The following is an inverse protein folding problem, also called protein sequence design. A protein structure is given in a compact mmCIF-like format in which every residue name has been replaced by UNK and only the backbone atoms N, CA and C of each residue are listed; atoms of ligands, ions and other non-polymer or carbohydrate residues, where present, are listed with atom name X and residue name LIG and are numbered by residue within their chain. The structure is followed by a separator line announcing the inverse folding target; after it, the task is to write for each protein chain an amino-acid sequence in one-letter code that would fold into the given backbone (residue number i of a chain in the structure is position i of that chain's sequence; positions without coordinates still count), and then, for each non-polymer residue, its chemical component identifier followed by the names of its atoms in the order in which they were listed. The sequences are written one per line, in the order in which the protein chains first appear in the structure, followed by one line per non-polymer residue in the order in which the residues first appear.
data_IF_461380211112
#
_entry.id   IF_461380211112
#
_cell.length_a   1.000
_cell.length_b   1.000
_cell.length_c   1.000
_cell.angle_alpha   90.00
_cell.angle_beta   90.00
_cell.angle_gamma   90.00
#
_symmetry.space_group_name_H-M   'P 1'
#
loop_
_entity.id
_entity.type
_entity.pdbx_description
1 polymer ?
#
# COMPACT_ATOMS: atom_id res chain seq x y z
N UNK A 1 0.64 -6.87 -3.80
CA UNK A 1 1.46 -6.65 -2.35
C UNK A 1 2.95 -6.96 -2.25
N UNK A 2 3.41 -7.07 -2.10
CA UNK A 2 5.20 -7.76 -0.96
C UNK A 2 4.92 -7.69 0.27
N UNK A 3 5.04 -8.78 0.95
CA UNK A 3 5.14 -8.94 2.34
C UNK A 3 7.14 -9.58 2.77
N UNK A 4 7.59 -9.17 2.97
CA UNK A 4 8.87 -9.47 3.45
C UNK A 4 8.90 -10.16 5.03
N UNK A 5 9.36 -11.00 5.65
CA UNK A 5 9.17 -11.55 7.11
C UNK A 5 10.91 -11.76 7.46
N UNK A 6 11.02 -11.23 8.48
CA UNK A 6 12.23 -11.73 9.13
C UNK A 6 12.47 -13.43 9.60
N UNK A 7 10.94 -13.37 10.00
CA UNK A 7 11.03 -14.90 10.67
C UNK A 7 9.35 -15.62 10.00
N UNK A 8 9.08 -16.87 10.41
CA UNK A 8 8.07 -17.22 9.99
C UNK A 8 7.28 -16.85 10.65
N UNK A 9 6.35 -16.24 10.16
CA UNK A 9 5.22 -15.42 11.15
C UNK A 9 4.07 -16.54 11.91
N UNK A 10 3.25 -16.13 13.40
CA UNK A 10 2.56 -16.81 14.05
C UNK A 10 0.71 -16.72 13.27
N UNK A 11 0.31 -17.78 13.17
CA UNK A 11 -0.96 -18.02 12.95
C UNK A 11 -1.70 -16.45 13.42
N UNK A 12 -1.73 -16.29 14.62
CA UNK A 12 -2.58 -14.96 15.39
C UNK A 12 -2.06 -13.97 14.24
N UNK A 13 -0.50 -14.01 14.24
CA UNK A 13 -0.16 -12.84 13.43
C UNK A 13 -0.64 -12.43 11.76
N UNK A 14 -0.85 -13.57 11.23
CA UNK A 14 -1.30 -13.85 9.85
C UNK A 14 -2.85 -13.34 9.84
N UNK A 15 -3.70 -13.95 11.22
CA UNK A 15 -4.99 -13.63 11.11
C UNK A 15 -5.32 -12.04 11.01
N UNK A 16 -4.37 -11.20 12.23
CA UNK A 16 -4.76 -10.23 12.43
C UNK A 16 -3.87 -9.21 11.30
N UNK A 17 -3.21 -9.44 10.31
CA UNK A 17 -2.80 -8.96 8.91
C UNK A 17 -3.76 -8.96 8.15
N UNK A 18 -4.35 -10.73 7.82
CA UNK A 18 -5.27 -10.86 6.89
C UNK A 18 -6.86 -9.59 7.11
N UNK A 19 -7.02 -9.25 8.67
CA UNK A 19 -8.17 -8.69 9.23
C UNK A 19 -8.27 -7.32 8.61
N UNK A 20 -6.90 -7.04 9.06
CA UNK A 20 -6.33 -5.22 8.92
C UNK A 20 -6.25 -5.03 7.23
N UNK A 21 -5.86 -5.99 6.13
CA UNK A 21 -6.13 -6.01 5.01
C UNK A 21 -7.31 -5.99 4.50
N UNK A 22 -7.89 -6.80 5.02
CA UNK A 22 -9.06 -6.95 4.88
C UNK A 22 -10.30 -5.54 5.02
N UNK A 23 -10.29 -5.39 6.01
CA UNK A 23 -10.84 -4.07 6.58
C UNK A 23 -10.44 -2.92 5.49
N UNK A 24 -9.16 -2.87 5.08
CA UNK A 24 -8.74 -1.51 4.33
C UNK A 24 -9.05 -1.86 2.90
N UNK A 25 -9.42 -2.91 2.30
CA UNK A 25 -9.55 -3.10 0.92
C UNK A 25 -11.33 -2.92 0.99
N UNK A 26 -12.36 -2.61 1.37
CA UNK A 26 -13.53 -2.71 2.54
C UNK A 26 -13.62 -1.13 2.24
N UNK A 27 -12.66 -0.21 2.59
CA UNK A 27 -12.98 0.96 3.67
C UNK A 27 -12.22 1.60 2.09
N UNK A 28 -11.38 1.11 1.21
CA UNK A 28 -10.78 1.83 0.40
C UNK A 28 -11.64 1.58 -1.01
N UNK A 29 -12.70 0.65 -1.36
CA UNK A 29 -12.97 -0.14 -2.18
C UNK A 29 -11.92 -0.35 -3.10
N UNK A 30 -11.24 -1.22 -2.84
CA UNK A 30 -9.86 -2.04 -3.32
C UNK A 30 -9.96 -3.48 -3.61
N UNK A 31 -9.58 -4.07 -4.69
CA UNK A 31 -8.59 -5.60 -4.30
C UNK A 31 -7.85 -5.79 -3.89
N UNK A 32 -7.54 -6.58 -3.44
CA UNK A 32 -5.74 -7.24 -3.69
C UNK A 32 -6.26 -8.17 -4.89
N UNK A 33 -4.98 -7.99 -5.76
CA UNK A 33 -4.97 -8.80 -7.25
C UNK A 33 -4.19 -9.84 -7.10
N UNK A 34 -3.21 -9.79 -6.37
CA UNK A 34 -1.79 -10.85 -5.80
C UNK A 34 -1.24 -10.03 -5.38
N UNK A 35 0.38 -10.80 -4.83
CA UNK A 35 1.35 -10.52 -4.61
C UNK A 35 2.01 -11.62 -4.04
N UNK A 36 3.52 -11.41 -3.33
CA UNK A 36 4.34 -12.44 -3.19
C UNK A 36 4.80 -12.71 -1.81
N UNK A 37 5.17 -13.36 -0.99
CA UNK A 37 5.74 -13.36 0.56
C UNK A 37 7.09 -13.98 0.66
N UNK A 38 8.06 -13.45 0.86
CA UNK A 38 9.31 -13.35 0.75
C UNK A 38 9.79 -13.63 2.33
N UNK A 39 11.10 -13.81 2.77
CA UNK A 39 11.77 -14.03 3.64
C UNK A 39 13.17 -12.97 3.43
N UNK A 40 13.05 -12.24 4.86
CA UNK A 40 14.31 -11.28 4.93
C UNK A 40 15.46 -11.30 5.69
N UNK A 41 16.67 -11.06 5.75
CA UNK A 41 17.27 -10.78 7.06
C UNK A 41 17.38 -9.38 7.66
N UNK A 42 16.47 -8.53 7.28
CA UNK A 42 16.34 -7.03 7.73
C UNK A 42 14.76 -7.30 8.68
N UNK A 43 14.31 -6.06 8.89
CA UNK A 43 12.87 -5.89 9.37
C UNK A 43 11.77 -6.12 8.77
N UNK A 44 10.55 -6.53 9.46
CA UNK A 44 9.30 -6.71 8.54
C UNK A 44 9.49 -5.59 7.29
N UNK A 45 9.44 -5.74 6.21
CA UNK A 45 8.73 -4.61 4.79
C UNK A 45 7.32 -4.82 4.17
N UNK A 46 6.73 -4.10 4.03
CA UNK A 46 5.58 -4.25 3.57
C UNK A 46 5.76 -3.42 2.40
N UNK A 47 6.00 -3.92 0.73
CA UNK A 47 5.51 -3.43 0.11
C UNK A 47 4.45 -2.93 -0.95
N UNK A 48 3.30 -2.03 -1.15
CA UNK A 48 2.39 -1.53 -1.25
C UNK A 48 2.45 -1.01 -3.46
N UNK A 49 1.67 -1.93 -4.35
CA UNK A 49 1.49 -1.24 -5.66
C UNK A 49 0.18 -1.41 -5.83
N UNK A 50 -0.28 0.02 -6.32
CA UNK A 50 -1.84 0.58 -6.35
C UNK A 50 -2.12 0.76 -7.63
N UNK A 51 -2.68 0.14 -8.41
CA UNK A 51 -3.30 0.37 -9.94
C UNK A 51 -4.62 0.57 -9.72
N UNK A 52 -5.09 1.99 -10.55
CA UNK A 52 -6.50 2.62 -10.46
C UNK A 52 -6.66 3.37 -11.76
N UNK A 53 -7.96 3.86 -12.40
CA UNK A 53 -8.50 4.00 -13.19
C UNK A 53 -8.71 5.96 -12.94
N UNK A 54 -8.18 6.92 -13.47
CA UNK A 54 -8.21 8.16 -13.92
C UNK A 54 -8.95 8.79 -15.43
N UNK A 55 -9.91 9.58 -15.28
CA UNK A 55 -10.34 9.92 -16.30
C UNK A 55 -9.36 10.82 -17.22
N UNK A 56 -9.66 10.76 -18.87
CA UNK A 56 -8.27 11.23 -19.46
C UNK A 56 -8.03 12.38 -19.45
N UNK A 57 -6.62 13.04 -19.40
CA UNK A 57 -6.41 14.31 -19.10
C UNK A 57 -6.61 14.81 -17.32
N UNK A 58 -7.12 13.81 -16.44
CA UNK A 58 -7.05 14.25 -15.16
C UNK A 58 -5.87 13.45 -14.28
N UNK A 59 -4.89 13.52 -14.66
CA UNK A 59 -3.84 12.36 -14.14
C UNK A 59 -2.96 13.48 -13.43
N UNK A 60 -2.96 13.81 -12.07
CA UNK A 60 -1.52 14.19 -11.49
C UNK A 60 -0.40 13.68 -11.66
N UNK A 61 0.20 14.37 -12.19
CA UNK A 61 1.79 13.67 -12.83
C UNK A 61 2.94 14.38 -11.38
N UNK A 62 3.98 14.24 -11.17
CA UNK A 62 4.94 14.31 -10.64
C UNK A 62 5.99 15.45 -11.15
N UNK A 63 5.84 15.99 -12.46
CA UNK A 63 6.57 17.19 -13.26
C UNK A 63 4.85 18.40 -13.51
N UNK A 64 3.91 18.45 -12.93
CA UNK A 64 2.58 19.00 -13.15
C UNK A 64 2.67 20.64 -12.35
N UNK A 65 3.76 20.26 -11.20
CA UNK A 65 3.98 21.23 -9.87
C UNK A 65 3.75 22.88 -10.94
N UNK A 66 3.52 23.64 -10.17
CA UNK A 66 3.27 25.07 -10.83
C UNK A 66 3.63 26.08 -8.98
N UNK A 67 4.34 27.37 -9.84
CA UNK A 67 4.68 28.18 -8.73
C UNK A 67 3.57 29.18 -7.95
N UNK A 68 3.03 28.54 -6.91
CA UNK A 68 1.91 29.11 -6.38
C UNK A 68 1.16 27.71 -5.93
N UNK A 69 1.40 26.69 -6.26
CA UNK A 69 1.03 25.25 -5.63
C UNK A 69 1.19 25.11 -4.68
N UNK A 70 -0.12 24.40 -3.69
CA UNK A 70 -0.05 24.32 -2.58
C UNK A 70 0.55 22.55 -2.24
N UNK A 71 1.35 22.80 -1.26
CA UNK A 71 1.97 21.49 -0.83
C UNK A 71 0.88 20.32 0.51
N UNK A 72 0.79 19.18 -0.06
CA UNK A 72 -0.38 18.52 1.14
C UNK A 72 0.34 17.73 1.15
N UNK A 73 -0.18 16.97 2.50
CA UNK A 73 -0.10 15.24 3.28
C UNK A 73 -0.77 14.97 3.62
N UNK A 74 -0.80 13.75 3.23
CA UNK A 74 -2.30 13.01 3.72
C UNK A 74 -2.32 12.17 5.10
N UNK A 75 -1.31 12.59 5.98
CA UNK A 75 -1.54 11.99 7.43
C UNK A 75 -0.25 12.92 7.86
N UNK A 76 -0.02 12.03 9.14
CA UNK A 76 1.37 12.54 10.04
C UNK A 76 2.61 12.34 9.34
N UNK A 77 3.93 12.68 9.77
CA UNK A 77 4.84 12.15 9.00
C UNK A 77 5.83 11.84 10.08
#
# INVERSE_FOLDING_TARGET
MNLSLPSAPTKTWLEAFSTGLSYAQTHFQCSLTGGDTDKTTGPLAVSVTLVGLVPRGQMIRRGTAQAGDVVFVTGPI
#
